data_IF_848970662633
#
_entry.id   IF_848970662633
#
_cell.length_a   1.000
_cell.length_b   1.000
_cell.length_c   1.000
_cell.angle_alpha   90.00
_cell.angle_beta   90.00
_cell.angle_gamma   90.00
#
_symmetry.space_group_name_H-M   'P 1'
#
loop_
_entity.id
_entity.type
_entity.pdbx_description
1 polymer ?
#
# COMPACT_ATOMS: atom_id res chain seq x y z
N UNK A 1 16.70 -18.97 -29.89
CA UNK A 1 16.19 -18.08 -30.51
C UNK A 1 16.93 -16.59 -29.95
N UNK A 2 17.12 -16.08 -30.90
CA UNK A 2 18.17 -14.62 -30.73
C UNK A 2 16.96 -13.42 -30.40
N UNK A 3 17.25 -12.82 -29.60
CA UNK A 3 16.27 -11.67 -29.40
C UNK A 3 17.02 -10.22 -29.55
N UNK A 4 17.35 -10.11 -30.72
CA UNK A 4 18.32 -8.68 -31.12
C UNK A 4 17.41 -7.80 -32.20
N UNK A 5 16.33 -7.53 -32.17
CA UNK A 5 15.51 -6.49 -32.89
C UNK A 5 15.20 -5.57 -32.02
N UNK A 6 15.60 -4.56 -31.72
CA UNK A 6 14.58 -3.76 -31.29
C UNK A 6 13.44 -2.98 -32.00
N UNK A 7 12.32 -3.68 -31.46
CA UNK A 7 11.27 -3.02 -32.39
C UNK A 7 11.02 -1.47 -31.58
N UNK A 8 11.03 -0.54 -32.85
CA UNK A 8 10.89 0.62 -32.86
C UNK A 8 9.38 1.02 -32.23
N UNK A 9 9.31 1.00 -30.93
CA UNK A 9 8.16 1.35 -30.34
C UNK A 9 7.59 2.53 -29.44
N UNK A 10 8.54 3.37 -30.13
CA UNK A 10 8.73 4.47 -29.55
C UNK A 10 7.35 5.88 -29.38
N UNK A 11 6.06 4.91 -29.97
CA UNK A 11 4.99 5.23 -30.61
C UNK A 11 3.66 5.26 -29.05
N UNK A 12 3.81 4.15 -28.71
CA UNK A 12 2.61 3.68 -27.66
C UNK A 12 2.58 3.91 -26.63
N UNK A 13 3.83 3.47 -25.71
CA UNK A 13 3.92 4.06 -24.29
C UNK A 13 4.09 5.17 -23.82
N UNK A 14 3.13 5.50 -22.64
CA UNK A 14 3.15 6.59 -21.64
C UNK A 14 4.58 6.51 -21.12
N UNK A 15 5.37 7.83 -21.14
CA UNK A 15 6.52 8.25 -20.69
C UNK A 15 6.91 7.49 -19.17
N UNK A 16 5.95 6.72 -18.70
CA UNK A 16 6.43 6.54 -17.09
C UNK A 16 6.95 4.51 -17.53
N UNK A 17 6.14 4.48 -18.48
CA UNK A 17 6.41 2.79 -19.62
C UNK A 17 7.96 2.71 -20.15
N UNK A 18 7.87 3.85 -20.71
CA UNK A 18 9.22 4.00 -21.91
C UNK A 18 10.58 3.81 -20.90
N UNK A 19 10.34 4.92 -19.39
CA UNK A 19 11.36 5.01 -18.21
C UNK A 19 11.61 3.44 -18.31
N UNK A 20 10.89 2.73 -17.43
CA UNK A 20 10.95 1.34 -17.15
C UNK A 20 11.91 0.62 -17.95
N UNK A 21 10.89 0.48 -19.19
CA UNK A 21 11.69 -0.61 -20.23
C UNK A 21 13.03 -0.21 -20.83
N UNK A 22 13.44 1.30 -20.80
CA UNK A 22 14.80 1.28 -20.79
C UNK A 22 15.82 1.31 -19.90
N UNK A 23 15.22 1.21 -18.63
CA UNK A 23 15.90 0.48 -17.20
C UNK A 23 16.13 -0.98 -17.14
N UNK A 24 15.00 -1.72 -17.56
CA UNK A 24 15.23 -3.18 -17.81
C UNK A 24 15.92 -3.71 -19.17
N UNK A 25 16.06 -3.06 -20.01
CA UNK A 25 16.83 -3.17 -21.35
C UNK A 25 18.37 -3.23 -21.25
N UNK A 26 18.61 -1.69 -20.47
CA UNK A 26 19.89 -1.47 -19.70
C UNK A 26 20.39 -2.56 -18.89
N UNK A 27 20.13 -3.41 -17.90
CA UNK A 27 20.07 -3.55 -16.47
C UNK A 27 20.07 -4.84 -16.42
N UNK A 28 19.08 -5.68 -17.32
CA UNK A 28 18.45 -6.81 -17.29
C UNK A 28 17.12 -7.22 -16.27
N UNK A 29 16.56 -7.90 -16.26
CA UNK A 29 15.02 -7.83 -15.43
C UNK A 29 15.73 -8.12 -13.88
N UNK A 30 15.07 -8.40 -12.58
CA UNK A 30 15.28 -8.40 -11.49
C UNK A 30 15.79 -9.73 -10.92
N UNK A 31 16.17 -10.99 -11.94
CA UNK A 31 17.42 -12.19 -11.19
C UNK A 31 18.64 -11.99 -11.83
N UNK A 32 19.05 -10.68 -12.82
CA UNK A 32 20.07 -10.45 -13.49
C UNK A 32 21.22 -9.82 -12.20
N UNK A 33 22.27 -10.39 -12.13
CA UNK A 33 23.09 -9.79 -11.23
C UNK A 33 23.43 -8.14 -11.52
N UNK A 34 23.11 -7.34 -12.40
CA UNK A 34 23.37 -5.67 -12.46
C UNK A 34 22.48 -5.36 -12.01
N UNK A 35 20.84 -5.83 -11.64
CA UNK A 35 19.53 -4.99 -11.75
C UNK A 35 19.72 -4.14 -10.47
N UNK A 36 20.35 -5.08 -9.28
CA UNK A 36 20.00 -4.88 -7.99
C UNK A 36 21.44 -3.44 -7.73
N UNK A 37 22.43 -3.67 -8.25
CA UNK A 37 23.41 -1.96 -8.27
C UNK A 37 22.73 -1.20 -8.93
N UNK A 38 22.46 -1.34 -10.31
CA UNK A 38 21.71 -0.12 -10.98
C UNK A 38 20.57 0.47 -10.32
N UNK A 39 19.76 -0.48 -9.57
CA UNK A 39 18.71 0.30 -8.91
C UNK A 39 19.25 0.85 -7.49
N UNK A 40 20.46 0.93 -6.78
CA UNK A 40 21.11 1.29 -5.91
C UNK A 40 21.41 3.34 -6.46
N UNK A 41 21.95 2.62 -7.56
CA UNK A 41 22.61 4.09 -8.46
C UNK A 41 20.84 5.48 -8.65
N UNK A 42 19.95 4.64 -8.86
CA UNK A 42 19.01 5.33 -8.88
C UNK A 42 18.80 6.38 -7.96
N UNK A 43 17.89 7.77 -8.53
CA UNK A 43 17.20 8.66 -7.01
C UNK A 43 16.11 7.69 -6.79
N UNK A 44 15.67 8.07 -5.16
CA UNK A 44 14.73 7.53 -4.62
C UNK A 44 13.10 6.95 -5.66
N UNK A 45 13.00 8.34 -5.78
CA UNK A 45 11.57 8.37 -6.56
C UNK A 45 11.62 7.84 -8.33
N UNK A 46 12.92 7.39 -8.38
CA UNK A 46 12.68 6.81 -9.87
C UNK A 46 12.84 5.32 -9.27
N UNK A 47 13.57 4.68 -8.23
CA UNK A 47 13.41 3.57 -7.57
C UNK A 47 11.97 3.10 -7.26
N UNK A 48 11.08 3.51 -6.67
CA UNK A 48 9.55 3.95 -6.64
C UNK A 48 9.10 3.58 -7.79
N UNK A 49 9.19 4.31 -8.81
CA UNK A 49 8.45 4.47 -9.94
C UNK A 49 8.48 3.22 -10.68
N UNK A 50 9.76 2.54 -10.90
CA UNK A 50 10.72 1.26 -11.62
C UNK A 50 9.11 0.29 -10.81
N UNK A 51 9.34 0.21 -9.69
CA UNK A 51 9.23 -0.82 -8.62
C UNK A 51 7.76 -1.43 -7.90
N UNK A 52 7.08 0.15 -8.14
CA UNK A 52 5.74 0.32 -7.69
C UNK A 52 4.64 0.56 -8.70
N UNK A 53 3.37 -0.01 -8.74
CA UNK A 53 2.30 0.08 -9.54
C UNK A 53 1.30 -0.27 -8.47
N UNK A 54 0.61 0.86 -8.19
CA UNK A 54 -0.10 1.68 -7.82
C UNK A 54 -1.65 0.72 -8.39
N UNK A 55 -1.74 0.10 -9.20
CA UNK A 55 -3.15 -0.97 -9.64
C UNK A 55 -2.85 -2.47 -9.12
N UNK A 56 -1.60 -2.65 -9.21
CA UNK A 56 -1.35 -4.00 -9.46
C UNK A 56 -1.43 -4.57 -7.89
N UNK A 57 -1.31 -3.05 -6.90
CA UNK A 57 -1.57 -3.59 -5.13
C UNK A 57 -3.09 -3.64 -5.21
N UNK A 58 -4.14 -3.00 -6.27
CA UNK A 58 -5.22 -3.42 -5.41
C UNK A 58 -5.94 -4.50 -6.58
N UNK A 59 -5.63 -4.49 -7.48
CA UNK A 59 -5.68 -5.59 -8.50
C UNK A 59 -5.15 -6.74 -8.56
N UNK A 60 -4.36 -7.14 -7.49
CA UNK A 60 -3.64 -8.35 -7.38
C UNK A 60 -4.71 -9.14 -6.68
N UNK A 61 -4.99 -8.85 -5.25
CA UNK A 61 -5.81 -9.61 -4.45
C UNK A 61 -7.20 -10.20 -5.37
N UNK A 62 -8.37 -9.25 -6.11
CA UNK A 62 -8.92 -8.92 -7.06
C UNK A 62 -8.80 -10.30 -8.12
N UNK A 63 -7.62 -10.85 -8.91
CA UNK A 63 -6.89 -11.54 -9.76
C UNK A 63 -6.77 -13.03 -9.18
N UNK A 64 -6.35 -12.90 -8.13
CA UNK A 64 -5.95 -14.42 -7.39
C UNK A 64 -7.68 -14.90 -7.46
N UNK A 65 -8.73 -14.00 -6.29
CA UNK A 65 -9.85 -14.25 -6.76
C UNK A 65 -10.24 -14.89 -8.26
N UNK A 66 -10.36 -14.21 -8.99
CA UNK A 66 -10.28 -14.56 -10.78
C UNK A 66 -9.68 -15.98 -10.94
N UNK A 67 -8.84 -16.13 -10.21
CA UNK A 67 -8.15 -17.43 -10.78
C UNK A 67 -8.32 -18.50 -9.73
N UNK A 68 -9.09 -18.53 -8.92
CA UNK A 68 -9.38 -19.65 -8.39
C UNK A 68 -8.92 -20.13 -7.35
N UNK A 69 -7.96 -19.56 -7.00
CA UNK A 69 -7.23 -19.81 -5.89
C UNK A 69 -7.45 -19.61 -4.14
N UNK A 70 -9.28 -19.48 -4.18
CA UNK A 70 -9.89 -19.09 -3.11
C UNK A 70 -9.50 -19.62 -1.91
N UNK A 71 -8.53 -20.60 -1.92
CA UNK A 71 -8.34 -21.05 -0.11
C UNK A 71 -6.29 -20.10 0.44
N UNK A 72 -5.83 -19.55 -0.82
CA UNK A 72 -5.31 -18.64 -0.18
C UNK A 72 -5.36 -17.37 0.13
N UNK A 73 -6.36 -16.73 -0.91
CA UNK A 73 -7.06 -15.43 -0.46
C UNK A 73 -7.43 -15.03 0.52
N UNK A 74 -8.39 -16.13 1.04
CA UNK A 74 -9.24 -16.56 2.39
C UNK A 74 -8.67 -16.21 3.69
N UNK A 75 -7.10 -16.94 3.25
CA UNK A 75 -6.00 -16.44 4.96
C UNK A 75 -5.86 -14.67 4.68
N UNK A 76 -5.46 -13.99 3.43
CA UNK A 76 -5.28 -12.65 3.36
C UNK A 76 -6.34 -11.98 4.06
N UNK A 77 -7.34 -12.46 3.21
CA UNK A 77 -8.73 -11.61 3.85
C UNK A 77 -8.90 -11.78 5.62
N UNK A 78 -8.71 -12.82 6.26
CA UNK A 78 -8.76 -13.19 7.63
C UNK A 78 -7.40 -12.19 8.21
N UNK A 79 -6.67 -12.44 7.75
CA UNK A 79 -5.73 -11.50 8.19
C UNK A 79 -5.63 -10.06 8.94
N UNK A 80 -5.85 -9.18 7.38
CA UNK A 80 -6.80 -7.86 7.09
C UNK A 80 -8.05 -7.64 8.28
N UNK A 81 -8.56 -8.62 8.17
CA UNK A 81 -9.78 -8.88 9.87
C UNK A 81 -8.94 -8.57 10.83
N UNK A 82 -8.00 -10.10 10.91
CA UNK A 82 -7.57 -9.75 12.54
C UNK A 82 -6.90 -8.67 12.59
N UNK A 83 -5.80 -7.81 12.00
CA UNK A 83 -5.28 -6.58 12.22
C UNK A 83 -6.07 -5.22 12.29
N UNK A 84 -7.54 -5.28 11.55
CA UNK A 84 -8.13 -4.13 11.36
C UNK A 84 -8.88 -4.31 12.91
N UNK A 85 -9.18 -5.76 13.68
CA UNK A 85 -9.73 -5.69 15.05
C UNK A 85 -8.72 -5.31 16.10
N UNK A 86 -7.28 -5.64 16.03
CA UNK A 86 -6.27 -5.23 17.06
C UNK A 86 -6.24 -3.48 16.79
N UNK A 87 -6.25 -3.15 15.28
CA UNK A 87 -6.49 -1.64 15.19
C UNK A 87 -7.34 -1.07 16.04
N UNK A 88 -8.42 -1.42 16.08
CA UNK A 88 -9.65 -0.76 16.97
C UNK A 88 -9.67 -0.97 18.40
N UNK A 89 -9.20 -2.07 18.63
CA UNK A 89 -8.83 -2.52 20.47
C UNK A 89 -7.92 -1.57 20.50
N UNK A 90 -6.49 -1.30 19.81
CA UNK A 90 -5.69 -0.25 20.40
C UNK A 90 -6.57 0.96 20.30
N UNK A 91 -6.96 1.87 19.35
CA UNK A 91 -7.52 2.96 19.05
C UNK A 91 -8.38 3.17 20.80
N UNK A 92 -9.47 2.00 21.11
CA UNK A 92 -10.35 2.27 22.14
C UNK A 92 -9.39 2.08 23.66
N UNK A 93 -8.56 1.61 23.56
CA UNK A 93 -7.53 1.15 24.69
C UNK A 93 -6.60 2.79 24.60
N UNK A 94 -6.39 3.75 23.53
CA UNK A 94 -5.83 4.83 23.82
C UNK A 94 -6.67 5.83 23.80
N UNK A 95 -7.78 5.79 23.87
CA UNK A 95 -8.64 6.58 23.82
C UNK A 95 -9.66 6.60 25.44
N UNK A 96 -9.42 5.58 25.94
CA UNK A 96 -9.70 5.79 27.41
C UNK A 96 -8.74 6.03 28.10
N UNK A 97 -7.78 6.63 27.82
CA UNK A 97 -6.80 7.68 28.59
C UNK A 97 -7.06 9.11 28.47
N UNK A 98 -8.18 9.46 27.64
CA UNK A 98 -8.30 11.16 27.65
C UNK A 98 -9.44 11.28 28.67
N UNK A 99 -8.72 11.85 29.94
CA UNK A 99 -10.56 12.02 30.96
C UNK A 99 -11.51 12.61 30.29
N UNK A 100 -12.36 11.95 30.17
CA UNK A 100 -13.79 11.90 29.74
C UNK A 100 -14.23 13.52 30.52
N UNK A 101 -14.16 14.82 29.67
CA UNK A 101 -14.78 15.94 30.48
C UNK A 101 -16.58 15.79 29.73
N UNK A 102 -17.02 15.07 30.63
CA UNK A 102 -18.11 15.07 30.69
C UNK A 102 -19.04 14.88 32.37
N UNK A 103 -17.77 15.69 33.14
CA UNK A 103 -18.80 15.31 34.64
C UNK A 103 -18.97 17.08 35.04
N UNK A 104 -18.22 17.94 34.55
CA UNK A 104 -18.31 19.40 34.40
C UNK A 104 -19.99 19.53 33.90
N UNK A 105 -20.51 18.87 32.78
CA UNK A 105 -22.05 19.49 32.57
C UNK A 105 -22.86 18.62 34.06
N UNK A 106 -22.52 17.56 34.90
CA UNK A 106 -23.09 17.38 35.80
C UNK A 106 -23.09 18.29 37.03
N UNK A 107 -21.92 18.63 37.33
CA UNK A 107 -21.51 19.82 38.44
C UNK A 107 -22.11 20.60 38.06
N UNK A 108 -22.58 21.17 37.00
CA UNK A 108 -23.06 22.90 35.84
C UNK A 108 -24.21 22.33 36.36
N UNK A 109 -25.02 21.14 36.07
CA UNK A 109 -26.31 20.63 36.67
C UNK A 109 -27.14 20.95 37.55
N UNK A 110 -26.08 20.42 38.78
CA UNK A 110 -26.64 20.19 39.89
C UNK A 110 -26.82 21.59 40.80
N UNK A 111 -25.48 22.41 40.27
CA UNK A 111 -24.99 23.82 40.81
C UNK A 111 -26.49 24.59 40.24
N UNK A 112 -27.18 24.50 39.15
CA UNK A 112 -28.32 24.92 39.04
C UNK A 112 -29.69 24.61 39.24
N UNK A 113 -29.58 23.35 39.98
CA UNK A 113 -30.87 23.08 40.48
C UNK A 113 -30.94 23.01 42.38
N UNK A 114 -30.18 23.65 42.74
CA UNK A 114 -30.32 24.23 43.76
C UNK A 114 -30.44 25.91 44.16
N UNK A 115 -30.67 26.54 43.29
CA UNK A 115 -30.47 28.04 43.24
C UNK A 115 -31.47 28.92 42.64
N UNK A 116 -32.35 28.24 42.25
CA UNK A 116 -33.81 28.72 42.13
C UNK A 116 -35.46 28.07 42.59
#
# INVERSE_FOLDING_TARGET
MNTSDPVNASGHYSDKWKERFAFFEAHGGPSAPGFRPALKQLPFLKKVKINFNFFAFFFGPVYLFILGLWKKNLSFIAMIVVVSIVLDMVWKCLSSAKPRRRVLRWVLCLMRCMGN
#
